data_IF_622203333786
#
_entry.id   IF_622203333786
#
_cell.length_a   1.000
_cell.length_b   1.000
_cell.length_c   1.000
_cell.angle_alpha   90.00
_cell.angle_beta   90.00
_cell.angle_gamma   90.00
#
_symmetry.space_group_name_H-M   'P 1'
#
loop_
_entity.id
_entity.type
_entity.pdbx_description
1 polymer ?
#
# COMPACT_ATOMS: atom_id res chain seq x y z
N UNK A 1 11.08 -12.33 12.55
CA UNK A 1 11.69 -13.25 11.31
C UNK A 1 11.71 -11.55 10.35
N UNK A 2 12.53 -11.15 10.02
CA UNK A 2 12.63 -9.53 8.68
C UNK A 2 12.66 -10.48 7.56
N UNK A 3 11.72 -9.79 6.97
CA UNK A 3 11.51 -10.43 5.67
C UNK A 3 12.48 -9.44 4.94
N UNK A 4 13.09 -9.63 4.16
CA UNK A 4 14.44 -9.61 3.14
C UNK A 4 14.02 -9.15 1.66
N UNK A 5 12.93 -9.80 1.41
CA UNK A 5 12.91 -8.97 -0.20
C UNK A 5 11.12 -9.68 0.11
N UNK A 6 10.65 -8.41 -1.07
CA UNK A 6 9.06 -8.76 -1.15
C UNK A 6 8.45 -9.42 -2.96
N UNK A 7 7.83 -9.82 -3.15
CA UNK A 7 7.10 -10.40 -4.08
C UNK A 7 5.55 -10.08 -4.13
N UNK A 8 4.85 -9.32 -5.31
CA UNK A 8 3.50 -8.55 -5.59
C UNK A 8 3.54 -9.78 -6.55
N UNK A 9 1.90 -10.18 -6.75
CA UNK A 9 1.59 -10.27 -7.97
C UNK A 9 0.98 -8.95 -8.99
N UNK A 10 0.81 -7.76 -7.98
CA UNK A 10 0.13 -6.67 -8.22
C UNK A 10 0.68 -5.72 -7.48
N UNK A 11 1.54 -4.51 -7.94
CA UNK A 11 2.03 -3.23 -7.09
C UNK A 11 1.58 -2.36 -8.05
N UNK A 12 1.58 -1.06 -7.30
CA UNK A 12 1.52 0.25 -7.39
C UNK A 12 2.73 1.42 -8.00
N UNK A 13 2.58 2.19 -8.46
CA UNK A 13 4.03 2.57 -8.53
C UNK A 13 4.17 3.72 -7.05
N UNK A 14 3.60 3.98 -6.39
CA UNK A 14 3.48 4.65 -5.27
C UNK A 14 4.67 3.76 -4.12
N UNK A 15 4.04 1.92 -3.99
CA UNK A 15 4.24 1.10 -3.50
C UNK A 15 6.04 1.30 -3.80
N UNK A 16 6.58 1.17 -4.50
CA UNK A 16 7.84 1.29 -5.96
C UNK A 16 8.37 2.32 -5.10
N UNK A 17 8.19 3.42 -5.52
CA UNK A 17 8.66 4.38 -4.98
C UNK A 17 9.24 4.40 -2.95
N UNK A 18 8.39 3.77 -2.62
CA UNK A 18 8.56 3.86 -0.89
C UNK A 18 9.54 2.26 -0.94
N UNK A 19 9.42 1.17 -1.51
CA UNK A 19 10.88 0.09 -1.95
C UNK A 19 11.74 0.24 -2.10
N UNK A 20 12.06 1.51 -3.13
CA UNK A 20 13.35 1.93 -3.81
C UNK A 20 13.89 2.83 -2.84
N UNK A 21 13.09 3.78 -2.29
CA UNK A 21 13.42 4.94 -0.96
C UNK A 21 14.10 3.61 0.38
N UNK A 22 13.62 3.07 0.89
CA UNK A 22 13.67 2.53 1.62
C UNK A 22 14.97 1.25 1.70
N UNK A 23 15.18 0.72 0.22
CA UNK A 23 16.21 -0.27 -0.13
C UNK A 23 15.94 -1.56 -0.02
N UNK A 24 14.81 -1.59 0.04
CA UNK A 24 13.77 -3.16 -0.15
C UNK A 24 14.01 -3.90 -1.26
N UNK A 25 14.48 -5.10 -1.77
CA UNK A 25 14.72 -5.64 -2.83
C UNK A 25 13.41 -5.88 -2.99
N UNK A 26 12.60 -6.17 -3.96
CA UNK A 26 11.12 -6.67 -4.62
C UNK A 26 11.22 -7.45 -6.04
N UNK A 27 10.65 -8.02 -6.20
CA UNK A 27 9.20 -8.77 -7.44
C UNK A 27 7.92 -8.05 -8.08
N UNK A 28 7.81 -8.34 -9.34
CA UNK A 28 6.35 -8.12 -9.28
C UNK A 28 5.87 -8.74 -10.70
N UNK A 29 4.73 -9.63 -10.82
CA UNK A 29 4.10 -9.77 -11.83
C UNK A 29 3.66 -8.26 -12.78
N UNK A 30 2.50 -7.59 -12.07
CA UNK A 30 1.91 -6.84 -12.87
C UNK A 30 2.05 -5.20 -11.65
N UNK A 31 2.32 -4.31 -12.63
CA UNK A 31 2.62 -2.72 -12.04
C UNK A 31 1.77 -1.80 -12.60
N UNK A 32 0.67 -1.25 -11.84
CA UNK A 32 -0.29 0.11 -11.83
C UNK A 32 0.31 0.93 -11.44
N UNK A 33 -0.48 1.92 -11.74
CA UNK A 33 -0.48 3.55 -11.83
C UNK A 33 -0.80 3.68 -10.05
N UNK A 34 -2.02 2.93 -9.42
CA UNK A 34 -2.65 2.73 -8.40
C UNK A 34 -3.45 1.64 -8.40
N UNK A 35 -3.48 1.19 -6.81
CA UNK A 35 -4.36 0.03 -6.72
C UNK A 35 -5.82 0.43 -6.42
N UNK A 36 -6.85 -0.02 -7.42
CA UNK A 36 -8.46 -0.03 -7.73
C UNK A 36 -9.04 -0.23 -5.79
N UNK A 37 -10.42 -0.02 -5.91
CA UNK A 37 -11.04 -0.50 -4.62
C UNK A 37 -11.90 -1.84 -5.65
N UNK A 38 -12.47 -2.71 -5.49
CA UNK A 38 -13.53 -3.53 -5.21
C UNK A 38 -14.37 -3.24 -6.35
N UNK A 39 -14.74 -2.36 -6.01
CA UNK A 39 -15.70 -1.60 -7.47
C UNK A 39 -15.28 -1.35 -8.44
N UNK A 40 -13.90 -1.30 -8.52
CA UNK A 40 -13.34 -0.21 -10.00
C UNK A 40 -14.10 0.62 -10.41
N UNK A 41 -14.32 1.86 -9.35
CA UNK A 41 -14.71 2.84 -9.37
C UNK A 41 -13.68 4.00 -9.31
N UNK A 42 -12.91 3.85 -8.31
CA UNK A 42 -11.39 4.35 -7.85
C UNK A 42 -10.12 3.65 -6.99
N UNK A 43 -9.59 4.82 -6.43
CA UNK A 43 -8.46 4.33 -5.58
C UNK A 43 -9.06 3.37 -4.42
N UNK A 44 -8.24 1.96 -4.06
CA UNK A 44 -8.44 1.45 -3.25
C UNK A 44 -8.52 2.40 -1.75
N UNK A 45 -9.54 2.21 -0.78
CA UNK A 45 -9.33 3.73 0.65
C UNK A 45 -8.56 2.74 1.12
N UNK A 46 -7.81 2.01 1.16
CA UNK A 46 -6.46 1.94 1.90
C UNK A 46 -5.17 2.89 1.08
N UNK A 47 -4.87 2.59 -0.16
CA UNK A 47 -4.12 3.28 -1.07
C UNK A 47 -4.75 4.77 -0.39
N UNK A 48 -6.07 5.23 -0.63
CA UNK A 48 -6.49 6.75 -0.73
C UNK A 48 -5.97 7.05 0.74
N UNK A 49 -5.52 6.11 1.88
CA UNK A 49 -5.61 6.59 2.93
C UNK A 49 -4.38 7.18 3.41
N UNK A 50 -3.22 6.45 2.71
CA UNK A 50 -1.81 7.41 3.13
C UNK A 50 -0.97 7.62 1.77
N UNK A 51 -1.74 8.07 0.85
CA UNK A 51 -1.72 9.19 -0.06
C UNK A 51 -1.44 10.46 0.35
N UNK A 52 0.23 11.04 -0.11
CA UNK A 52 0.57 12.14 0.37
C UNK A 52 1.25 11.70 1.89
N UNK A 53 0.86 10.93 2.29
CA UNK A 53 2.03 10.23 3.65
C UNK A 53 3.28 9.78 3.58
N UNK A 54 3.97 10.54 3.84
CA UNK A 54 5.95 9.79 3.60
C UNK A 54 6.49 9.31 4.87
N UNK A 55 6.23 9.60 6.11
CA UNK A 55 6.70 9.07 7.36
C UNK A 55 5.86 7.26 7.40
N UNK A 56 6.75 6.42 7.61
CA UNK A 56 6.24 5.02 7.89
C UNK A 56 5.50 4.97 9.09
N UNK A 57 5.93 5.25 9.75
CA UNK A 57 5.32 5.21 11.26
C UNK A 57 3.51 5.73 10.89
N UNK A 58 3.49 6.85 10.95
CA UNK A 58 2.49 7.78 10.54
C UNK A 58 1.75 6.67 9.72
N UNK A 59 2.24 6.43 8.43
CA UNK A 59 1.41 5.67 7.05
C UNK A 59 0.80 4.03 7.90
N UNK A 60 2.02 3.68 8.56
CA UNK A 60 1.26 2.28 9.07
C UNK A 60 0.27 2.72 10.26
N UNK A 61 0.04 3.63 11.29
CA UNK A 61 -0.69 4.15 12.06
C UNK A 61 -1.76 4.37 11.30
N UNK A 62 -2.27 5.00 10.15
CA UNK A 62 -3.28 5.48 9.64
C UNK A 62 -3.90 4.03 8.83
N UNK A 63 -3.12 3.25 8.27
CA UNK A 63 -3.38 2.07 7.72
C UNK A 63 -4.14 1.22 8.62
N UNK A 64 -3.60 1.02 10.12
CA UNK A 64 -4.23 0.53 11.29
C UNK A 64 -5.75 1.04 11.85
N UNK A 65 -5.94 2.75 11.72
CA UNK A 65 -6.74 2.78 11.95
C UNK A 65 -8.00 2.49 10.56
N UNK A 66 -7.38 2.88 9.58
CA UNK A 66 -8.34 2.55 8.12
C UNK A 66 -8.72 1.16 8.36
N UNK A 67 -7.60 -0.02 8.66
CA UNK A 67 -8.76 -1.42 8.79
C UNK A 67 -9.34 -1.34 9.77
N UNK A 68 -9.11 -1.08 10.91
CA UNK A 68 -10.65 -1.01 11.80
C UNK A 68 -11.39 -0.27 11.43
N UNK A 69 -11.55 0.69 10.78
CA UNK A 69 -13.08 1.56 10.75
C UNK A 69 -13.93 0.75 9.51
N UNK A 70 -13.36 0.10 8.82
CA UNK A 70 -13.46 -1.19 7.21
C UNK A 70 -14.39 -1.96 8.61
N UNK A 71 -14.18 -2.77 9.50
CA UNK A 71 -14.20 -3.78 9.89
C UNK A 71 -15.41 -2.96 10.82
N UNK A 72 -15.67 -2.10 11.42
CA UNK A 72 -16.44 -1.39 12.33
C UNK A 72 -18.08 -1.45 11.32
N UNK A 73 -17.64 -0.82 10.02
CA UNK A 73 -18.50 -0.52 9.03
C UNK A 73 -19.10 -1.77 8.30
N UNK A 74 -18.63 -3.12 8.83
CA UNK A 74 -19.27 -4.77 8.29
C UNK A 74 -20.49 -5.15 8.71
#
# INVERSE_FOLDING_TARGET
>A
SNATKIYALLISDEAIKVLEKEKIPYEYEKRVPYIKNRGNTGLCPMEQAVLGISDLDEAFRVLREKVKSMIKNK
#
